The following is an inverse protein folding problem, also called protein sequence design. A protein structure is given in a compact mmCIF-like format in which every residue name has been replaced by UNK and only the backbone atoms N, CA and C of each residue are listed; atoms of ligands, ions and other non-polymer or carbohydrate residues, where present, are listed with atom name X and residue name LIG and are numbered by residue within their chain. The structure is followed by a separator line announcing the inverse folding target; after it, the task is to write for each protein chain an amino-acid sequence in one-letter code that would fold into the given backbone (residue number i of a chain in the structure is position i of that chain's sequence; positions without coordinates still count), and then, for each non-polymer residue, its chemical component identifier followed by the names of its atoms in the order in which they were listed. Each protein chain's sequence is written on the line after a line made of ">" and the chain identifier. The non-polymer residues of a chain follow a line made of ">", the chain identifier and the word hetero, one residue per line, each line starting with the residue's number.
data_IF_000749506322
#
_entry.id   IF_000749506322
#
_cell.length_a   1.000
_cell.length_b   1.000
_cell.length_c   1.000
_cell.angle_alpha   90.00
_cell.angle_beta   90.00
_cell.angle_gamma   90.00
#
_symmetry.space_group_name_H-M   'P 1'
#
loop_
_entity.id
_entity.type
_entity.pdbx_description
1 polymer ?
#
# COMPACT_ATOMS: atom_id res chain seq x y z
N UNK A 1 -11.39 -34.39 -67.05
CA UNK A 1 -12.94 -34.04 -67.34
C UNK A 1 -14.09 -34.52 -66.40
N UNK A 2 -15.52 -33.83 -65.95
CA UNK A 2 -16.09 -34.11 -64.92
C UNK A 2 -16.20 -34.19 -63.59
N UNK A 3 -16.03 -32.96 -62.82
CA UNK A 3 -17.29 -32.39 -62.12
C UNK A 3 -18.29 -33.13 -61.40
N UNK A 4 -17.96 -32.31 -59.76
CA UNK A 4 -19.09 -31.79 -58.88
C UNK A 4 -19.73 -33.10 -58.49
N UNK A 5 -19.71 -33.01 -56.95
CA UNK A 5 -20.47 -32.62 -55.95
C UNK A 5 -20.31 -32.44 -54.76
N UNK A 6 -20.05 -31.18 -53.82
CA UNK A 6 -20.58 -31.18 -52.01
C UNK A 6 -22.15 -31.75 -52.14
N UNK A 7 -22.38 -32.04 -50.66
CA UNK A 7 -23.16 -31.60 -49.74
C UNK A 7 -22.85 -31.44 -48.48
N UNK A 8 -22.37 -30.48 -47.78
CA UNK A 8 -23.19 -30.02 -46.67
C UNK A 8 -23.53 -30.50 -45.13
N UNK A 9 -23.07 -29.61 -44.36
CA UNK A 9 -23.04 -29.18 -43.09
C UNK A 9 -24.65 -30.01 -42.65
N UNK A 10 -24.77 -30.35 -41.90
CA UNK A 10 -25.59 -30.64 -40.51
C UNK A 10 -24.72 -30.82 -38.99
N UNK A 11 -25.08 -29.62 -38.21
CA UNK A 11 -24.13 -29.34 -36.62
C UNK A 11 -25.60 -29.38 -36.41
N UNK A 12 -26.40 -30.23 -35.50
CA UNK A 12 -27.32 -30.34 -34.63
C UNK A 12 -27.18 -29.59 -33.19
N UNK A 13 -28.09 -28.40 -33.16
CA UNK A 13 -27.45 -27.99 -31.94
C UNK A 13 -28.96 -28.45 -31.37
N UNK A 14 -28.48 -29.03 -30.05
CA UNK A 14 -29.35 -29.57 -29.04
C UNK A 14 -29.87 -28.49 -28.24
N UNK A 15 -30.55 -28.11 -27.84
CA UNK A 15 -31.44 -27.63 -27.02
C UNK A 15 -32.04 -28.44 -25.94
N UNK A 16 -32.21 -28.22 -24.76
CA UNK A 16 -32.56 -29.64 -24.09
C UNK A 16 -32.55 -28.71 -22.57
N UNK A 17 -33.74 -27.74 -22.53
CA UNK A 17 -34.52 -27.23 -20.90
C UNK A 17 -34.92 -28.64 -20.40
N UNK A 18 -34.49 -28.63 -18.78
CA UNK A 18 -35.28 -29.34 -17.77
C UNK A 18 -35.11 -28.13 -16.78
N UNK A 19 -36.52 -27.60 -16.35
CA UNK A 19 -37.10 -27.12 -15.34
C UNK A 19 -37.17 -28.12 -14.36
N UNK A 20 -35.94 -28.32 -12.92
CA UNK A 20 -36.83 -29.09 -11.83
C UNK A 20 -36.33 -28.04 -10.78
N UNK A 21 -37.41 -27.70 -10.04
CA UNK A 21 -38.06 -26.88 -8.73
C UNK A 21 -37.65 -27.85 -7.47
N UNK A 22 -36.78 -27.90 -6.34
CA UNK A 22 -36.32 -28.05 -5.35
C UNK A 22 -36.38 -27.40 -4.63
N UNK A 23 -37.66 -26.50 -4.04
CA UNK A 23 -37.48 -25.94 -3.21
C UNK A 23 -36.90 -27.29 -1.33
N UNK A 24 -35.48 -26.70 -1.34
CA UNK A 24 -34.89 -27.48 -0.52
C UNK A 24 -34.30 -26.37 0.81
N UNK A 25 -35.65 -25.85 1.91
CA UNK A 25 -35.75 -24.88 3.24
C UNK A 25 -34.19 -25.28 3.63
N UNK A 26 -32.91 -24.42 3.55
CA UNK A 26 -32.40 -24.41 4.27
C UNK A 26 -32.07 -23.35 5.15
N UNK A 27 -32.33 -23.92 6.22
CA UNK A 27 -32.43 -22.63 7.62
C UNK A 27 -31.56 -21.31 7.54
N UNK A 28 -32.54 -20.92 8.03
CA UNK A 28 -31.54 -19.52 8.65
C UNK A 28 -30.78 -20.14 9.63
N UNK A 29 -29.56 -20.20 8.98
CA UNK A 29 -28.22 -20.01 9.76
C UNK A 29 -27.79 -19.27 10.11
N UNK A 30 -28.16 -18.50 11.07
CA UNK A 30 -27.67 -17.32 11.78
C UNK A 30 -25.93 -17.57 11.27
N UNK A 31 -26.03 -17.06 10.61
CA UNK A 31 -24.23 -16.60 10.27
C UNK A 31 -23.80 -15.46 11.56
N UNK A 32 -23.37 -16.35 12.59
CA UNK A 32 -23.13 -15.72 13.73
C UNK A 32 -21.64 -15.29 12.62
N UNK A 33 -20.97 -14.05 12.53
CA UNK A 33 -20.17 -13.49 11.75
C UNK A 33 -19.07 -13.91 12.62
N UNK A 34 -18.20 -14.70 13.33
CA UNK A 34 -17.29 -15.11 13.78
C UNK A 34 -16.72 -14.16 14.30
N UNK A 35 -15.70 -13.56 15.06
CA UNK A 35 -14.82 -12.31 15.44
C UNK A 35 -13.91 -12.70 14.80
N UNK A 36 -13.34 -13.88 14.35
CA UNK A 36 -12.14 -14.24 12.85
C UNK A 36 -12.43 -13.67 11.94
N UNK A 37 -13.44 -14.35 11.40
CA UNK A 37 -14.29 -13.36 10.20
C UNK A 37 -14.17 -11.93 9.81
N UNK A 38 -14.49 -11.14 10.92
CA UNK A 38 -14.86 -9.47 11.49
C UNK A 38 -13.26 -8.92 11.62
N UNK A 39 -12.30 -9.90 12.35
CA UNK A 39 -10.91 -9.21 11.95
C UNK A 39 -10.17 -9.45 10.59
N UNK A 40 -10.43 -10.58 9.89
CA UNK A 40 -10.16 -10.60 8.58
C UNK A 40 -10.92 -9.72 7.33
N UNK A 41 -12.15 -9.56 7.54
CA UNK A 41 -12.61 -8.66 6.89
C UNK A 41 -12.01 -7.05 7.24
N UNK A 42 -11.79 -6.51 7.96
CA UNK A 42 -11.26 -5.41 8.49
C UNK A 42 -9.96 -5.65 7.47
N UNK A 43 -8.43 -6.84 7.88
CA UNK A 43 -7.27 -6.64 7.33
C UNK A 43 -7.91 -6.44 5.56
N UNK A 44 -8.87 -7.16 5.03
CA UNK A 44 -9.28 -7.34 3.78
C UNK A 44 -9.16 -6.18 3.30
N UNK A 45 -10.56 -4.99 4.03
CA UNK A 45 -10.40 -4.03 3.72
C UNK A 45 -9.57 -2.92 3.56
N UNK A 46 -8.15 -2.91 4.30
CA UNK A 46 -7.05 -2.40 4.59
C UNK A 46 -6.01 -2.76 3.52
N UNK A 47 -5.96 -3.79 3.28
CA UNK A 47 -5.13 -4.43 2.29
C UNK A 47 -5.40 -3.85 0.69
N UNK A 48 -6.76 -3.87 0.70
CA UNK A 48 -7.77 -3.26 -0.59
C UNK A 48 -7.32 -2.17 -1.19
N UNK A 49 -7.59 -1.24 0.35
CA UNK A 49 -7.33 -0.02 0.41
C UNK A 49 -5.58 0.44 -0.26
N UNK A 50 -4.59 -0.18 0.13
CA UNK A 50 -3.58 -0.32 -0.31
C UNK A 50 -3.29 -0.64 -2.10
N UNK A 51 -4.13 -1.89 -2.20
CA UNK A 51 -3.61 -2.11 -3.69
C UNK A 51 -4.38 -1.33 -4.50
N UNK A 52 -5.80 -0.83 -4.33
CA UNK A 52 -6.48 0.01 -4.83
C UNK A 52 -5.54 1.80 -4.90
N UNK A 53 -4.91 2.20 -3.86
CA UNK A 53 -4.55 3.86 -3.82
C UNK A 53 -5.52 4.65 -4.16
N UNK A 54 -6.74 4.36 -3.71
CA UNK A 54 -7.84 5.25 -4.80
C UNK A 54 -8.57 6.47 -3.45
N UNK A 55 -7.98 5.22 -2.52
CA UNK A 55 -8.99 6.48 -1.24
C UNK A 55 -7.87 6.81 0.02
N UNK A 56 -6.76 7.68 -0.12
CA UNK A 56 -5.77 7.85 0.98
C UNK A 56 -6.23 7.93 2.31
N UNK A 57 -7.74 8.83 2.41
CA UNK A 57 -8.13 9.06 3.95
C UNK A 57 -9.00 7.79 4.40
N UNK A 58 -9.51 7.05 4.01
CA UNK A 58 -9.77 5.60 4.53
C UNK A 58 -8.61 5.07 4.47
N UNK A 59 -7.85 4.52 3.58
CA UNK A 59 -6.53 4.28 4.23
C UNK A 59 -5.88 4.41 5.31
N UNK A 60 -5.37 6.17 5.58
CA UNK A 60 -4.59 6.29 6.72
C UNK A 60 -5.60 6.14 7.59
N UNK A 61 -7.00 6.19 7.71
CA UNK A 61 -7.84 6.19 9.26
C UNK A 61 -8.12 4.26 9.60
N UNK A 62 -7.82 3.63 8.80
CA UNK A 62 -8.09 2.09 8.98
C UNK A 62 -7.10 1.52 10.14
N UNK A 63 -6.30 2.45 10.19
CA UNK A 63 -5.05 2.21 11.25
C UNK A 63 -4.80 2.90 12.31
N UNK A 64 -4.45 3.11 13.20
CA UNK A 64 -3.73 3.63 14.57
C UNK A 64 -1.84 3.87 14.57
N UNK A 65 -1.87 5.09 14.83
CA UNK A 65 -0.78 4.81 15.23
C UNK A 65 -0.36 6.04 16.40
N UNK A 66 0.91 6.13 17.14
CA UNK A 66 1.42 7.32 17.50
C UNK A 66 1.90 8.64 16.56
N UNK A 67 1.59 8.65 15.15
CA UNK A 67 2.25 9.94 14.42
C UNK A 67 1.50 9.35 12.98
N UNK A 68 -0.28 10.08 12.97
CA UNK A 68 -0.93 10.21 12.45
C UNK A 68 -0.76 10.82 10.84
N UNK A 69 0.14 11.63 11.19
CA UNK A 69 1.58 12.67 10.03
C UNK A 69 1.59 12.20 9.43
N UNK A 70 2.30 10.91 9.50
CA UNK A 70 3.13 10.29 8.42
C UNK A 70 1.65 9.27 7.72
N UNK A 71 1.10 8.55 8.34
CA UNK A 71 0.76 7.37 8.06
C UNK A 71 -0.75 8.18 7.22
N UNK A 72 -0.37 10.10 7.06
CA UNK A 72 -1.39 10.16 6.00
C UNK A 72 -0.38 10.22 4.84
N UNK A 73 0.97 10.82 5.17
CA UNK A 73 1.57 11.30 4.47
C UNK A 73 1.96 10.04 3.29
N UNK A 74 2.36 8.99 4.06
CA UNK A 74 2.02 7.66 3.24
C UNK A 74 1.20 7.33 2.23
N UNK A 75 -0.46 7.35 2.85
CA UNK A 75 -1.59 7.31 1.99
C UNK A 75 -1.59 8.43 0.99
N UNK A 76 -1.30 9.13 0.88
CA UNK A 76 -1.01 10.63 -0.02
C UNK A 76 0.19 9.91 -1.33
N UNK A 77 1.24 9.67 -0.22
CA UNK A 77 2.45 9.25 -1.38
C UNK A 77 1.89 7.87 -2.18
N UNK A 78 1.45 6.96 -1.54
CA UNK A 78 1.03 5.74 -2.24
C UNK A 78 -0.26 5.95 -3.87
N UNK A 79 -1.07 6.72 -3.83
CA UNK A 79 -1.53 7.11 -5.08
C UNK A 79 -0.28 7.63 -6.51
N UNK A 80 1.02 8.13 -5.56
CA UNK A 80 1.83 8.84 -7.06
C UNK A 80 2.87 7.45 -7.18
N UNK A 81 2.36 6.02 -6.47
CA UNK A 81 3.31 5.00 -7.37
C UNK A 81 3.10 4.45 -8.49
N UNK A 82 4.29 4.02 -9.38
CA UNK A 82 4.31 3.43 -10.39
C UNK A 82 3.57 2.28 -10.57
N UNK A 83 3.80 1.56 -9.38
CA UNK A 83 2.85 0.00 -9.08
C UNK A 83 2.49 -0.05 -7.68
N UNK A 84 1.44 -0.85 -7.74
CA UNK A 84 0.79 -1.09 -6.09
C UNK A 84 0.70 -2.68 -6.28
N UNK A 85 0.46 -3.23 -5.15
CA UNK A 85 0.52 -4.35 -4.89
C UNK A 85 -0.51 -5.28 -5.37
N UNK A 86 -0.77 -6.36 -5.59
CA UNK A 86 -1.44 -7.30 -6.68
C UNK A 86 -1.74 -8.41 -5.31
N UNK A 87 -3.51 -8.29 -4.79
CA UNK A 87 -3.75 -8.98 -3.38
C UNK A 87 -3.87 -10.32 -4.39
N UNK A 88 -3.39 -11.55 -3.74
CA UNK A 88 -3.31 -12.69 -3.83
C UNK A 88 -4.03 -13.64 -2.98
N UNK A 89 -3.63 -13.62 -1.23
CA UNK A 89 -4.13 -14.42 -0.61
C UNK A 89 -4.45 -13.11 0.98
N UNK A 90 -5.73 -13.44 1.56
CA UNK A 90 -5.67 -12.96 2.56
C UNK A 90 -6.14 -13.48 3.68
N UNK A 91 -4.67 -14.43 4.11
CA UNK A 91 -5.26 -15.73 5.23
C UNK A 91 -6.25 -15.18 6.48
N UNK A 92 -6.99 -16.81 7.52
CA UNK A 92 -7.50 -16.41 8.70
C UNK A 92 -7.09 -15.81 9.53
N UNK A 93 -8.03 -15.09 10.28
CA UNK A 93 -7.55 -14.15 11.69
C UNK A 93 -7.01 -15.05 12.49
N UNK A 94 -5.67 -14.61 13.05
CA UNK A 94 -5.39 -15.79 14.46
C UNK A 94 -4.83 -15.19 15.37
N UNK A 95 -5.58 -15.41 16.58
CA UNK A 95 -4.68 -14.83 18.06
C UNK A 95 -3.57 -14.55 17.82
N UNK A 96 -2.94 -13.38 18.61
CA UNK A 96 -1.36 -12.96 19.26
C UNK A 96 -1.39 -14.09 19.97
N UNK A 97 0.33 -14.53 20.42
CA UNK A 97 0.69 -15.19 21.26
C UNK A 97 1.01 -14.41 22.05
N UNK A 98 1.09 -12.39 22.09
CA UNK A 98 1.72 -12.02 22.84
C UNK A 98 0.85 -10.80 22.69
N UNK A 99 0.73 -9.82 23.56
CA UNK A 99 -0.01 -8.22 23.69
C UNK A 99 0.45 -7.36 22.72
N UNK A 100 0.13 -6.97 21.55
CA UNK A 100 0.72 -5.99 20.99
C UNK A 100 0.74 -4.37 21.61
N UNK A 101 1.81 -3.69 21.22
CA UNK A 101 2.01 -2.68 21.95
C UNK A 101 0.74 -1.68 21.28
N UNK A 102 0.06 -1.19 21.91
CA UNK A 102 -0.99 -0.10 21.62
C UNK A 102 -0.31 1.17 22.02
N UNK A 103 -0.70 2.29 21.25
CA UNK A 103 -0.82 3.63 21.36
C UNK A 103 -1.15 4.13 23.29
N UNK A 104 -0.40 5.21 23.58
CA UNK A 104 -1.11 5.68 25.32
C UNK A 104 -2.70 6.06 24.94
N UNK A 105 -3.39 6.06 25.74
CA UNK A 105 -4.44 6.02 25.66
C UNK A 105 -5.66 5.72 24.29
N UNK A 106 -4.73 4.85 23.84
CA UNK A 106 -5.70 3.88 22.91
C UNK A 106 -7.03 2.88 23.65
N UNK A 107 -8.23 3.20 22.76
CA UNK A 107 -9.02 2.40 23.43
C UNK A 107 -9.22 0.66 22.55
N UNK A 108 -8.01 0.44 22.25
CA UNK A 108 -7.74 -0.97 21.81
C UNK A 108 -7.34 -1.81 23.22
N UNK A 109 -8.34 -3.20 22.64
CA UNK A 109 -8.30 -4.29 23.20
C UNK A 109 -7.38 -5.39 23.05
N UNK A 110 -6.07 -5.20 23.40
CA UNK A 110 -4.31 -5.40 22.83
C UNK A 110 -4.50 -7.19 23.35
N UNK A 111 -5.60 -7.69 24.54
CA UNK A 111 -6.30 -8.63 24.59
C UNK A 111 -6.42 -9.56 23.89
N UNK A 112 -7.30 -8.96 22.72
CA UNK A 112 -8.27 -9.37 22.02
C UNK A 112 -7.22 -9.40 20.32
N UNK A 113 -6.09 -9.45 20.53
CA UNK A 113 -5.21 -8.66 19.17
C UNK A 113 -5.44 -9.93 18.37
N UNK A 114 -5.47 -9.81 16.78
CA UNK A 114 -5.34 -10.94 15.69
C UNK A 114 -4.18 -10.65 14.86
N UNK A 115 -3.68 -11.44 14.09
CA UNK A 115 -2.63 -11.15 13.09
C UNK A 115 -3.51 -12.03 11.78
N UNK A 116 -3.22 -11.12 10.87
CA UNK A 116 -3.74 -12.11 8.89
C UNK A 116 -2.33 -11.89 8.19
N UNK A 117 -2.59 -13.40 8.54
CA UNK A 117 -1.47 -13.31 7.13
C UNK A 117 -1.65 -12.56 5.62
N UNK A 118 -0.80 -11.75 5.12
CA UNK A 118 -1.30 -11.56 3.95
C UNK A 118 -0.22 -11.72 2.45
N UNK A 119 -0.86 -12.55 1.62
CA UNK A 119 0.26 -12.57 0.07
C UNK A 119 0.03 -11.41 -1.21
N UNK A 120 0.81 -11.26 -1.38
CA UNK A 120 1.09 -9.74 -2.46
C UNK A 120 1.83 -10.05 -3.35
N UNK A 121 1.67 -9.41 -4.59
CA UNK A 121 2.55 -9.47 -5.59
C UNK A 121 2.87 -7.99 -5.76
N UNK A 122 4.62 -7.88 -6.08
CA UNK A 122 5.19 -6.87 -6.25
C UNK A 122 5.96 -6.72 -7.29
N UNK A 123 5.81 -5.71 -8.21
CA UNK A 123 7.28 -5.72 -9.63
C UNK A 123 7.15 -7.13 -10.34
N UNK A 124 6.16 -7.80 -10.04
CA UNK A 124 6.24 -9.57 -10.57
C UNK A 124 6.92 -10.56 -9.56
N UNK A 125 7.23 -9.81 -8.73
CA UNK A 125 7.54 -11.12 -7.30
C UNK A 125 6.33 -10.85 -6.43
N UNK A 126 6.56 -12.40 -5.94
CA UNK A 126 5.45 -12.50 -4.59
C UNK A 126 6.09 -12.51 -3.19
N UNK A 127 5.24 -11.89 -2.56
CA UNK A 127 6.13 -11.47 -1.15
C UNK A 127 4.83 -12.35 0.14
N UNK A 128 4.90 -12.72 1.38
CA UNK A 128 4.41 -12.66 2.52
C UNK A 128 4.77 -12.02 3.50
N UNK A 129 3.78 -10.86 3.93
CA UNK A 129 3.22 -10.10 5.42
C UNK A 129 2.39 -10.02 6.47
N UNK A 130 2.33 -9.27 7.24
CA UNK A 130 1.49 -9.73 8.04
C UNK A 130 0.66 -8.38 9.01
N UNK A 131 -0.75 -8.46 9.01
CA UNK A 131 -1.41 -7.10 9.42
C UNK A 131 -1.63 -7.77 10.92
N UNK A 132 -1.38 -6.59 11.66
CA UNK A 132 -1.76 -6.86 13.42
C UNK A 132 -3.42 -5.85 13.30
N UNK A 133 -4.15 -6.19 13.66
CA UNK A 133 -5.33 -5.70 14.28
C UNK A 133 -5.38 -5.86 15.83
N UNK A 134 -6.03 -4.91 16.50
CA UNK A 134 -7.18 -5.25 17.38
C UNK A 134 -8.42 -4.40 17.83
N UNK A 135 -9.41 -4.96 18.56
CA UNK A 135 -10.44 -4.23 18.48
C UNK A 135 -11.06 -2.96 19.54
N UNK A 136 -11.35 -2.34 19.38
CA UNK A 136 -12.07 -1.52 20.30
C UNK A 136 -12.74 -2.02 21.31
N UNK A 137 -12.22 -1.61 22.74
CA UNK A 137 -12.92 -2.26 23.94
C UNK A 137 -14.49 -2.48 23.88
N UNK A 138 -14.88 -1.30 23.40
CA UNK A 138 -16.55 -0.79 23.72
C UNK A 138 -17.03 -0.98 22.36
N UNK A 139 -16.65 -1.72 21.49
CA UNK A 139 -17.24 -2.57 20.49
C UNK A 139 -17.54 -3.60 20.38
N UNK A 140 -18.61 -4.13 19.52
CA UNK A 140 -19.12 -5.52 19.13
C UNK A 140 -17.78 -6.30 18.15
N UNK A 141 -17.14 -7.28 18.51
CA UNK A 141 -16.11 -8.15 18.22
C UNK A 141 -16.13 -8.89 16.81
N UNK A 142 -18.17 -8.57 16.29
CA UNK A 142 -18.37 -9.44 15.46
C UNK A 142 -18.37 -8.54 13.92
N UNK A 143 -17.71 -7.43 14.54
CA UNK A 143 -18.37 -6.30 13.47
C UNK A 143 -16.63 -5.94 12.61
N UNK A 144 -16.45 -6.10 11.33
CA UNK A 144 -15.32 -5.29 11.14
C UNK A 144 -14.56 -4.01 11.06
N UNK A 145 -15.80 -3.22 10.90
CA UNK A 145 -15.39 -1.94 11.80
C UNK A 145 -15.07 -1.34 13.79
N UNK A 146 -15.03 -2.84 13.98
CA UNK A 146 -14.55 -2.55 15.78
C UNK A 146 -13.18 -2.63 15.72
N UNK A 147 -12.80 -3.24 13.93
CA UNK A 147 -11.26 -3.92 13.97
C UNK A 147 -10.45 -2.49 13.73
N UNK A 148 -9.12 -2.18 14.59
CA UNK A 148 -7.96 -1.35 13.81
C UNK A 148 -7.05 -2.37 13.62
N UNK A 149 -6.43 -1.50 12.37
CA UNK A 149 -5.15 -1.86 12.22
C UNK A 149 -4.14 -1.35 12.94
N UNK A 150 -3.05 -2.13 13.95
CA UNK A 150 -1.98 -1.47 14.65
C UNK A 150 -1.12 -2.16 14.18
N UNK A 151 -0.61 -2.46 13.10
CA UNK A 151 0.59 -3.05 12.44
C UNK A 151 0.16 -3.06 10.89
N UNK A 152 0.24 -2.00 10.20
CA UNK A 152 -0.19 -1.78 8.64
C UNK A 152 0.96 -2.67 7.83
N UNK A 153 0.62 -2.90 6.58
CA UNK A 153 1.17 -3.40 5.66
C UNK A 153 2.10 -2.12 5.31
N UNK A 154 3.26 -1.57 6.21
CA UNK A 154 4.16 -0.43 5.70
C UNK A 154 5.68 -1.00 5.67
N UNK A 155 6.55 -0.55 4.90
CA UNK A 155 7.83 -0.42 4.89
C UNK A 155 8.55 1.09 5.35
N UNK A 156 9.57 0.82 5.32
CA UNK A 156 10.51 2.68 6.16
C UNK A 156 11.66 2.33 4.93
N UNK A 157 11.96 4.01 4.63
CA UNK A 157 13.21 4.32 4.16
C UNK A 157 14.05 5.75 4.86
N UNK A 158 15.40 4.91 4.87
CA UNK A 158 16.36 5.89 5.72
C UNK A 158 16.51 6.28 4.96
N UNK A 159 16.59 7.92 5.24
CA UNK A 159 17.06 9.39 4.44
C UNK A 159 18.31 9.60 5.23
N UNK A 160 19.14 9.37 3.98
CA UNK A 160 20.58 10.26 4.89
C UNK A 160 20.40 11.75 5.21
N UNK A 161 21.09 11.88 6.54
CA UNK A 161 21.11 13.03 6.84
C UNK A 161 22.13 13.93 5.93
N UNK A 162 21.58 15.44 5.70
CA UNK A 162 22.80 16.37 4.82
C UNK A 162 23.64 16.70 6.34
N UNK A 163 25.08 16.40 5.15
CA UNK A 163 26.37 16.51 6.01
C UNK A 163 26.22 18.43 6.37
N UNK A 164 27.23 18.61 6.63
CA UNK A 164 27.67 19.99 7.77
C UNK A 164 28.52 20.33 6.38
N UNK A 165 27.55 21.71 5.47
CA UNK A 165 28.47 22.54 4.41
C UNK A 165 27.74 21.41 3.16
N UNK A 166 26.90 20.20 3.52
CA UNK A 166 26.10 20.14 1.56
C UNK A 166 25.09 20.89 1.36
N UNK A 167 24.38 21.25 0.32
CA UNK A 167 23.63 21.75 -0.39
C UNK A 167 22.22 20.55 0.19
N UNK A 168 21.05 21.18 0.95
CA UNK A 168 20.01 20.52 1.06
C UNK A 168 18.88 20.41 0.03
N UNK A 169 18.51 18.97 -0.23
CA UNK A 169 17.76 18.67 -1.34
C UNK A 169 16.59 17.95 -0.74
N UNK A 170 15.68 18.56 -1.55
CA UNK A 170 14.47 18.22 -0.84
C UNK A 170 14.40 16.83 -1.76
N UNK A 171 13.24 15.78 -0.80
CA UNK A 171 13.38 14.31 -1.17
C UNK A 171 12.21 13.71 -1.83
N UNK A 172 11.70 13.78 -2.96
CA UNK A 172 10.19 13.13 -3.79
C UNK A 172 10.19 12.28 -3.58
N UNK A 173 8.51 11.33 -3.43
CA UNK A 173 8.69 10.12 -3.67
C UNK A 173 7.06 9.94 -4.22
N UNK A 174 7.16 9.67 -5.22
CA UNK A 174 5.79 9.72 -6.38
C UNK A 174 5.39 11.19 -6.57
N UNK A 175 6.42 11.59 -6.65
CA UNK A 175 6.19 13.58 -7.40
C UNK A 175 5.55 14.25 -5.65
N UNK A 176 5.70 13.80 -4.46
CA UNK A 176 5.20 14.64 -3.26
C UNK A 176 6.26 14.55 -2.67
N UNK A 177 6.86 16.03 -1.99
CA UNK A 177 7.99 16.03 -1.30
C UNK A 177 7.99 15.34 -0.01
N UNK A 178 8.76 14.39 0.47
CA UNK A 178 8.90 13.89 1.52
C UNK A 178 9.59 14.24 2.59
N UNK A 179 9.30 15.59 3.07
CA UNK A 179 10.15 15.91 3.79
C UNK A 179 10.00 15.34 5.31
N UNK A 180 11.26 14.50 6.50
CA UNK A 180 11.19 14.02 7.47
C UNK A 180 12.07 14.61 8.13
N UNK A 181 11.98 14.80 9.41
CA UNK A 181 12.16 15.58 11.07
C UNK A 181 11.91 17.12 10.69
N UNK A 182 12.77 17.80 11.97
CA UNK A 182 13.10 18.79 12.01
C UNK A 182 14.13 19.23 11.03
N UNK A 183 14.60 20.14 10.74
CA UNK A 183 15.97 20.79 10.08
C UNK A 183 16.81 19.56 9.11
N UNK A 184 16.11 18.77 8.47
CA UNK A 184 16.42 17.30 7.67
C UNK A 184 17.41 16.55 8.18
N UNK A 185 16.78 16.29 9.68
CA UNK A 185 17.88 15.18 10.34
C UNK A 185 17.47 13.80 10.20
N UNK A 186 18.69 12.93 10.37
CA UNK A 186 18.20 11.65 10.05
C UNK A 186 16.66 11.18 10.45
N UNK A 187 16.05 10.57 9.49
CA UNK A 187 14.71 10.38 10.03
C UNK A 187 14.31 9.22 8.89
N UNK A 188 13.29 8.08 9.68
CA UNK A 188 12.49 7.26 8.58
C UNK A 188 11.21 7.76 7.93
N UNK A 189 11.19 7.69 6.89
CA UNK A 189 9.79 7.57 6.22
C UNK A 189 8.80 6.72 5.96
N UNK A 190 7.73 6.30 6.43
CA UNK A 190 6.80 4.95 6.59
C UNK A 190 6.34 5.59 4.93
N UNK A 191 6.00 4.42 4.42
CA UNK A 191 5.43 4.01 3.07
C UNK A 191 4.82 3.24 2.80
N UNK A 192 3.42 2.62 2.37
CA UNK A 192 2.60 1.54 1.79
C UNK A 192 3.70 0.63 0.51
N UNK A 193 3.58 -0.30 0.53
CA UNK A 193 4.16 -1.18 -0.34
C UNK A 193 3.95 -0.43 -1.78
N UNK A 194 5.09 -0.74 -2.71
CA UNK A 194 4.54 -0.08 -4.09
C UNK A 194 5.54 0.58 -4.65
N UNK A 195 5.99 0.39 -6.08
CA UNK A 195 6.91 0.96 -6.69
C UNK A 195 6.80 2.21 -6.84
N UNK A 196 7.72 3.39 -6.31
CA UNK A 196 7.89 5.24 -6.61
C UNK A 196 8.73 5.30 -7.41
N UNK A 197 8.46 6.07 -7.99
CA UNK A 197 9.51 7.27 -8.41
C UNK A 197 10.06 8.44 -7.42
N UNK A 198 11.87 7.92 -7.23
CA UNK A 198 12.18 9.20 -5.93
C UNK A 198 13.42 9.71 -6.95
N UNK A 199 13.07 11.00 -6.38
CA UNK A 199 14.54 12.06 -6.78
C UNK A 199 14.52 13.09 -5.89
N UNK A 200 15.58 13.82 -5.84
CA UNK A 200 16.37 14.79 -4.83
C UNK A 200 16.49 15.69 -6.04
N UNK A 201 15.71 17.23 -5.37
CA UNK A 201 16.01 18.47 -6.17
C UNK A 201 16.04 19.49 -4.78
N UNK A 202 16.74 20.72 -5.49
CA UNK A 202 16.99 21.89 -5.03
C UNK A 202 16.19 23.15 -6.13
N UNK A 203 14.88 23.26 -6.44
CA UNK A 203 14.69 23.74 -7.08
C UNK A 203 14.89 25.21 -7.23
N UNK A 204 14.94 26.06 -8.52
CA UNK A 204 14.97 25.45 -9.62
C UNK A 204 16.11 24.65 -10.37
N UNK A 205 17.42 24.36 -9.64
CA UNK A 205 18.33 24.72 -9.88
C UNK A 205 19.33 23.36 -10.29
N UNK A 206 18.78 22.70 -8.92
CA UNK A 206 19.26 21.09 -8.82
C UNK A 206 18.65 20.18 -8.69
N UNK A 207 18.13 18.64 -9.71
CA UNK A 207 17.82 17.99 -10.25
C UNK A 207 18.46 16.53 -9.74
N UNK A 208 17.95 15.58 -9.43
CA UNK A 208 18.97 14.35 -9.60
C UNK A 208 18.38 13.78 -10.94
N UNK A 209 18.99 12.59 -11.20
CA UNK A 209 17.63 11.81 -12.21
C UNK A 209 16.24 11.12 -11.41
N UNK A 210 15.31 10.92 -11.71
CA UNK A 210 14.11 9.30 -10.90
C UNK A 210 14.52 8.30 -11.62
N UNK A 211 14.53 7.81 -10.04
CA UNK A 211 14.98 6.26 -9.27
C UNK A 211 13.72 5.73 -9.24
N UNK A 212 13.69 4.34 -9.55
CA UNK A 212 12.61 4.04 -8.97
C UNK A 212 12.93 2.98 -7.60
N UNK A 213 11.85 2.99 -6.48
CA UNK A 213 12.49 2.80 -5.23
C UNK A 213 11.54 1.54 -4.95
N UNK A 214 11.36 0.28 -4.66
CA UNK A 214 10.45 -0.58 -4.70
C UNK A 214 10.29 -0.61 -2.64
N UNK A 215 9.39 -0.36 -2.12
CA UNK A 215 8.94 -0.58 -0.64
C UNK A 215 8.16 -1.76 -0.35
N UNK A 216 8.89 -2.81 0.34
CA UNK A 216 8.24 -4.27 0.63
C UNK A 216 7.80 -3.96 1.83
N UNK A 217 6.90 -4.48 2.56
CA UNK A 217 6.12 -4.27 3.89
C UNK A 217 7.21 -5.07 4.87
N UNK A 218 7.18 -4.24 5.98
CA UNK A 218 7.83 -4.64 7.44
C UNK A 218 9.49 -4.89 6.69
N UNK A 219 10.12 -4.00 5.74
CA UNK A 219 11.61 -3.99 5.42
C UNK A 219 11.78 -2.47 5.34
N UNK A 220 12.71 -2.50 6.19
CA UNK A 220 13.76 -1.01 5.93
C UNK A 220 14.94 -0.71 4.92
N UNK A 221 14.84 -0.04 3.94
CA UNK A 221 15.80 0.49 3.10
C UNK A 221 16.56 1.97 3.07
N UNK A 222 17.54 1.86 2.80
CA UNK A 222 18.49 3.10 2.61
C UNK A 222 18.37 3.79 1.08
N UNK A 223 17.54 4.61 1.39
CA UNK A 223 17.23 5.99 0.04
C UNK A 223 18.58 5.04 -1.28
N UNK A 224 18.30 5.22 -2.18
CA UNK A 224 19.95 5.39 -3.06
C UNK A 224 20.57 6.35 -3.10
N UNK A 225 21.64 6.51 -3.71
CA UNK A 225 22.85 7.77 -3.94
C UNK A 225 21.96 8.39 -5.29
N UNK A 226 20.93 9.68 -4.77
CA UNK A 226 20.61 10.11 -6.04
C UNK A 226 21.48 11.74 -6.45
N UNK A 227 22.86 11.12 -7.54
CA UNK A 227 23.30 12.78 -7.19
C UNK A 227 22.61 13.65 -8.63
N UNK A 228 22.87 15.01 -7.53
CA UNK A 228 22.07 16.16 -7.97
C UNK A 228 23.09 16.86 -9.60
N UNK A 229 22.43 16.99 -10.49
CA UNK A 229 22.56 17.72 -11.52
C UNK A 229 22.20 19.31 -11.73
N UNK A 230 22.67 19.92 -12.37
CA UNK A 230 22.16 21.10 -12.97
C UNK A 230 20.91 21.33 -13.61
N UNK A 231 20.19 21.49 -13.54
CA UNK A 231 18.90 21.99 -14.55
C UNK A 231 19.03 23.01 -15.78
N UNK A 232 17.97 23.08 -16.50
CA UNK A 232 18.54 23.80 -17.63
C UNK A 232 18.19 25.52 -17.06
N UNK A 233 17.34 26.03 -16.48
CA UNK A 233 17.96 26.80 -15.27
C UNK A 233 18.62 27.53 -15.04
N UNK A 234 19.40 26.48 -13.74
CA UNK A 234 21.05 26.95 -13.66
C UNK A 234 22.35 26.89 -15.56
N UNK A 235 22.25 26.41 -16.38
CA UNK A 235 22.43 26.34 -17.63
C UNK A 235 22.72 27.64 -17.94
N UNK A 236 20.95 28.24 -17.80
CA UNK A 236 20.42 29.43 -18.60
C UNK A 236 21.04 30.52 -17.80
N UNK A 237 21.06 30.70 -16.11
CA UNK A 237 21.31 31.64 -15.27
C UNK A 237 22.83 31.89 -15.38
N UNK A 238 24.08 30.48 -15.78
CA UNK A 238 25.16 30.94 -15.66
C UNK A 238 25.86 31.45 -16.98
N UNK A 239 24.88 31.20 -18.16
CA UNK A 239 25.03 31.86 -19.87
C UNK A 239 24.61 32.85 -19.76
N UNK A 240 23.93 33.35 -19.17
CA UNK A 240 23.85 34.99 -19.02
C UNK A 240 24.63 35.65 -18.05
N UNK A 241 25.28 34.98 -16.87
CA UNK A 241 26.08 36.15 -15.99
C UNK A 241 27.63 36.27 -16.99
N UNK A 242 27.81 34.90 -17.70
CA UNK A 242 28.74 35.05 -18.21
C UNK A 242 28.96 36.10 -19.97
N UNK A 243 27.98 35.74 -20.69
CA UNK A 243 27.54 36.75 -21.70
C UNK A 243 27.60 38.81 -21.04
N UNK A 244 27.02 38.65 -19.95
CA UNK A 244 27.29 40.04 -18.92
C UNK A 244 28.57 40.53 -18.24
N UNK A 245 29.67 40.01 -18.79
CA UNK A 245 30.53 40.31 -18.14
C UNK A 245 31.43 40.79 -19.43
#
# INVERSE_FOLDING_TARGET
>A
MTRSARPRFAVTILVGGLLATAATGCSMVGVGVNESDAARAAAEEHVNLIASGDDPEALWQSAITESPAQLRAASDMLAGANERIEVLEVGEAEPLDHHPQVPYNSDLDSGEARQVAVSYRLAGTDHDATVILAPHESRPLDEAQSWAVLTPLAGAVTLTPAGLGSIVLDTYVGGMDAQVGDDYSEGSLLLYPGLYEVEQRADPYLASAAEELSIIAAETIELPELPPEGTSETVSELTDNLVAT
#
